data_IF_944077789725
#
_entry.id   IF_944077789725
#
_cell.length_a   1.000
_cell.length_b   1.000
_cell.length_c   1.000
_cell.angle_alpha   90.00
_cell.angle_beta   90.00
_cell.angle_gamma   90.00
#
_symmetry.space_group_name_H-M   'P 1'
#
loop_
_entity.id
_entity.type
_entity.pdbx_description
1 polymer ?
#
# COMPACT_ATOMS: atom_id res chain seq x y z
N UNK A 1 5.36 -59.47 -3.01
CA UNK A 1 6.04 -58.71 -2.99
C UNK A 1 5.06 -57.65 -1.57
N UNK A 2 5.59 -57.77 -0.44
CA UNK A 2 4.62 -56.89 1.09
C UNK A 2 4.49 -55.44 0.88
N UNK A 3 3.83 -54.76 1.00
CA UNK A 3 3.23 -53.66 1.40
C UNK A 3 3.53 -53.15 2.79
N UNK A 4 4.25 -53.15 3.61
CA UNK A 4 4.13 -52.84 4.89
C UNK A 4 4.21 -51.40 4.94
N UNK A 5 2.54 -50.45 5.60
CA UNK A 5 2.70 -49.17 5.81
C UNK A 5 3.08 -49.38 7.15
N UNK A 6 4.27 -48.68 7.27
CA UNK A 6 4.72 -48.23 8.78
C UNK A 6 3.85 -46.73 9.05
N UNK A 7 3.68 -46.57 10.71
CA UNK A 7 3.50 -45.74 11.24
C UNK A 7 3.82 -43.97 11.20
N UNK A 8 4.35 -43.96 9.90
CA UNK A 8 4.85 -42.69 9.22
C UNK A 8 3.71 -42.07 8.47
N UNK A 9 2.64 -42.56 8.19
CA UNK A 9 1.80 -41.96 7.45
C UNK A 9 1.06 -41.12 7.60
N UNK A 10 0.93 -40.92 9.16
CA UNK A 10 0.31 -39.93 9.58
C UNK A 10 1.00 -38.52 10.06
N UNK A 11 2.31 -38.60 10.09
CA UNK A 11 3.21 -37.73 10.41
C UNK A 11 2.81 -36.21 8.71
N UNK A 12 2.87 -36.46 8.32
CA UNK A 12 2.62 -36.05 6.56
C UNK A 12 1.78 -35.56 6.37
N UNK A 13 0.55 -36.16 7.09
CA UNK A 13 -0.66 -35.35 6.94
C UNK A 13 -1.23 -34.84 8.27
N UNK A 14 -0.48 -34.46 8.77
CA UNK A 14 -0.36 -33.78 9.72
C UNK A 14 0.35 -32.52 9.80
N UNK A 15 1.53 -32.56 9.11
CA UNK A 15 2.35 -31.28 8.94
C UNK A 15 1.84 -30.48 7.62
N UNK A 16 0.72 -30.95 7.05
CA UNK A 16 -0.22 -30.10 5.81
C UNK A 16 -1.04 -29.24 6.33
N UNK A 17 -0.74 -28.33 7.33
CA UNK A 17 -1.27 -26.93 7.56
C UNK A 17 -1.51 -25.98 6.80
N UNK A 18 -2.04 -26.29 5.76
CA UNK A 18 -1.72 -25.28 4.66
C UNK A 18 -2.86 -24.28 5.39
N UNK A 19 -2.01 -23.31 5.76
CA UNK A 19 -2.23 -21.67 6.06
C UNK A 19 -3.30 -21.09 5.10
N UNK A 20 -4.02 -21.28 4.32
CA UNK A 20 -4.67 -21.23 3.39
C UNK A 20 -5.04 -19.44 3.13
N UNK A 21 -4.77 -18.54 3.84
CA UNK A 21 -4.18 -17.22 3.90
C UNK A 21 -3.31 -16.80 4.72
N UNK A 22 -1.75 -17.42 3.99
CA UNK A 22 -0.73 -16.73 4.09
C UNK A 22 -0.17 -16.45 2.76
N UNK A 23 0.42 -14.97 2.85
CA UNK A 23 0.63 -14.45 1.50
C UNK A 23 1.86 -14.91 0.98
N UNK A 24 2.82 -15.63 -0.25
CA UNK A 24 3.47 -15.93 -0.51
C UNK A 24 4.50 -14.51 -0.88
N UNK A 25 3.96 -13.64 -0.79
CA UNK A 25 5.00 -12.33 -1.19
C UNK A 25 3.96 -11.42 -0.49
N UNK A 26 4.23 -10.19 -0.07
CA UNK A 26 3.84 -8.75 0.17
C UNK A 26 4.71 -7.65 -0.61
N UNK A 27 3.77 -6.82 -0.88
CA UNK A 27 4.56 -5.91 -1.35
C UNK A 27 3.55 -4.58 -0.68
N UNK A 28 4.41 -3.33 -0.34
CA UNK A 28 3.34 -1.62 0.00
C UNK A 28 3.67 -1.02 -1.26
N UNK A 29 2.83 -0.43 -1.26
CA UNK A 29 2.62 0.86 -2.24
C UNK A 29 1.97 2.06 -2.09
N UNK A 30 3.01 2.65 -1.90
CA UNK A 30 2.92 4.08 -1.83
C UNK A 30 2.26 5.47 -2.37
N UNK A 31 1.10 5.89 -2.34
CA UNK A 31 0.32 6.63 -3.11
C UNK A 31 0.11 8.17 -2.56
N UNK A 32 1.58 9.09 -3.11
CA UNK A 32 1.56 10.46 -2.59
C UNK A 32 -0.46 11.07 -2.68
N UNK A 33 -0.38 12.22 -2.09
CA UNK A 33 -1.40 12.96 -1.74
C UNK A 33 -1.12 14.33 -2.79
N UNK A 34 -0.01 14.39 -2.77
CA UNK A 34 0.59 16.18 -3.65
C UNK A 34 1.62 15.42 -4.40
N UNK A 35 1.34 16.33 -5.82
CA UNK A 35 2.68 16.03 -7.03
C UNK A 35 3.96 16.59 -6.19
N UNK A 36 5.41 16.38 -7.24
CA UNK A 36 6.50 16.64 -6.33
C UNK A 36 6.33 18.02 -6.75
N UNK A 37 7.07 18.82 -6.26
CA UNK A 37 7.34 20.50 -5.96
C UNK A 37 5.93 21.58 -6.23
N UNK A 38 4.98 20.68 -5.70
CA UNK A 38 3.53 21.23 -5.22
C UNK A 38 3.48 21.68 -4.29
N UNK A 39 3.53 23.67 -3.95
CA UNK A 39 3.84 24.58 -2.85
C UNK A 39 2.53 24.03 -2.43
N UNK A 40 2.37 23.65 -0.72
CA UNK A 40 1.29 24.16 -0.25
C UNK A 40 0.96 24.67 1.22
N UNK A 41 0.01 25.98 0.62
CA UNK A 41 0.24 27.01 1.25
C UNK A 41 -1.35 27.63 1.93
N UNK A 42 -1.21 27.61 2.85
CA UNK A 42 -1.98 28.34 3.74
C UNK A 42 -2.60 29.74 3.79
N UNK A 43 -4.16 29.61 3.76
CA UNK A 43 -4.41 31.11 3.43
C UNK A 43 -5.42 31.43 4.35
N UNK A 44 -5.09 32.85 4.76
CA UNK A 44 -5.98 33.59 6.01
C UNK A 44 -6.35 34.76 6.04
N UNK A 45 -7.00 35.19 4.42
CA UNK A 45 -7.05 36.38 4.06
C UNK A 45 -8.56 36.33 4.58
N UNK A 46 -8.91 37.83 5.81
CA UNK A 46 -10.12 38.41 5.51
C UNK A 46 -10.93 37.01 6.21
N UNK A 47 -12.07 36.42 5.96
CA UNK A 47 -12.45 35.97 6.22
C UNK A 47 -12.57 34.49 5.69
N UNK A 48 -11.57 34.58 4.45
CA UNK A 48 -11.06 33.25 3.29
C UNK A 48 -10.48 32.54 4.64
N UNK A 49 -10.50 31.09 4.70
CA UNK A 49 -9.71 30.12 5.28
C UNK A 49 -9.87 28.98 4.33
N UNK A 50 -8.79 28.83 3.85
CA UNK A 50 -8.30 27.42 3.18
C UNK A 50 -6.64 27.38 2.88
N UNK A 51 -6.50 26.52 2.14
CA UNK A 51 -4.92 26.29 1.63
C UNK A 51 -5.04 25.86 0.36
N UNK A 52 -3.93 27.08 -0.60
CA UNK A 52 -4.11 26.99 -1.95
C UNK A 52 -2.42 26.24 -2.00
N UNK A 53 -2.50 25.10 -3.55
CA UNK A 53 -1.43 24.68 -4.00
C UNK A 53 -1.13 24.77 -4.85
N UNK A 54 0.02 25.50 -5.43
CA UNK A 54 0.70 25.81 -6.50
C UNK A 54 1.99 25.24 -7.05
N UNK A 55 1.79 24.83 -8.46
CA UNK A 55 2.46 24.02 -9.16
C UNK A 55 4.20 24.47 -9.03
N UNK A 56 5.22 23.79 -9.55
CA UNK A 56 6.71 23.96 -9.69
C UNK A 56 6.38 24.94 -10.83
N UNK A 57 6.68 26.41 -10.79
CA UNK A 57 7.11 27.10 -12.17
C UNK A 57 6.71 28.45 -11.95
N UNK A 58 7.21 29.30 -12.99
CA UNK A 58 7.01 30.52 -12.97
C UNK A 58 5.65 31.50 -12.93
N UNK A 59 4.36 30.30 -13.47
CA UNK A 59 3.37 30.83 -13.37
C UNK A 59 3.09 31.93 -15.07
N UNK A 60 1.71 32.45 -14.68
CA UNK A 60 0.39 31.80 -14.34
C UNK A 60 -0.38 30.85 -14.35
N UNK A 61 -0.52 29.95 -13.46
CA UNK A 61 -1.13 28.89 -13.46
C UNK A 61 -2.71 29.25 -13.40
N UNK A 62 -3.80 28.47 -14.40
CA UNK A 62 -5.31 28.49 -14.22
C UNK A 62 -5.79 28.00 -13.17
N UNK A 63 -6.67 28.93 -12.50
CA UNK A 63 -7.94 28.35 -11.17
C UNK A 63 -8.61 28.39 -11.20
N UNK A 64 -9.52 27.76 -12.88
CA UNK A 64 -10.84 27.23 -12.83
C UNK A 64 -11.38 25.94 -12.04
#
# INVERSE_FOLDING_TARGET
MSLSLTKSSWTILMAIRIRRNQPLSSNTFEKGYMADGVKRIPVREGRIRGTLFLPPGNGPFSGE
#
